data_IF_365013536590
#
_entry.id   IF_365013536590
#
_cell.length_a   1.000
_cell.length_b   1.000
_cell.length_c   1.000
_cell.angle_alpha   90.00
_cell.angle_beta   90.00
_cell.angle_gamma   90.00
#
_symmetry.space_group_name_H-M   'P 1'
#
loop_
_entity.id
_entity.type
_entity.pdbx_description
1 polymer ?
#
# COMPACT_ATOMS: atom_id res chain seq x y z
N UNK A 1 -9.42 -3.42 2.28
CA UNK A 1 -9.97 -4.12 3.18
C UNK A 1 -8.94 -4.99 3.28
N UNK A 2 -8.31 -5.35 4.54
CA UNK A 2 -6.64 -5.80 5.06
C UNK A 2 -6.53 -6.44 5.92
N UNK A 3 -5.58 -7.69 5.88
CA UNK A 3 -4.63 -7.89 6.98
C UNK A 3 -3.14 -7.29 7.35
N UNK A 4 -2.63 -6.24 7.88
CA UNK A 4 -1.50 -6.60 7.48
C UNK A 4 -0.30 -8.02 8.38
N UNK A 5 -1.12 -8.50 8.98
CA UNK A 5 -0.57 -9.34 9.99
C UNK A 5 -0.60 -10.98 8.93
N UNK A 6 -1.58 -10.68 8.11
CA UNK A 6 -1.34 -11.87 7.24
C UNK A 6 -0.85 -11.29 5.97
N UNK A 7 -0.71 -10.33 5.58
CA UNK A 7 0.27 -9.61 4.64
C UNK A 7 -1.04 -9.42 3.18
N UNK A 8 -2.72 -9.39 3.38
CA UNK A 8 -3.28 -9.29 2.72
C UNK A 8 -4.24 -8.19 2.42
N UNK A 9 -4.11 -7.50 1.46
CA UNK A 9 -5.43 -6.55 1.49
C UNK A 9 -5.73 -6.68 -0.33
N UNK A 10 -7.27 -5.97 -0.36
CA UNK A 10 -7.75 -5.83 -1.26
C UNK A 10 -8.77 -4.56 -1.32
N UNK A 11 -8.93 -4.33 -2.55
CA UNK A 11 -9.94 -3.19 -2.98
C UNK A 11 -11.08 -3.73 -3.36
N UNK A 12 -12.79 -2.94 -3.88
CA UNK A 12 -13.65 -3.30 -4.24
C UNK A 12 -13.61 -3.91 -5.95
N UNK A 13 -13.05 -2.95 -6.47
CA UNK A 13 -12.72 -3.00 -7.82
C UNK A 13 -12.03 -4.08 -8.56
N UNK A 14 -10.94 -5.37 -7.68
CA UNK A 14 -10.27 -6.03 -7.78
C UNK A 14 -10.98 -7.15 -7.94
N UNK A 15 -11.93 -7.18 -6.88
CA UNK A 15 -13.10 -8.28 -7.16
C UNK A 15 -14.32 -8.22 -7.80
N UNK A 16 -14.76 -6.84 -8.05
CA UNK A 16 -15.91 -6.12 -8.96
C UNK A 16 -14.87 -6.85 -10.16
N UNK A 17 -14.14 -7.16 -10.76
CA UNK A 17 -13.04 -7.78 -12.02
C UNK A 17 -13.90 -9.04 -11.73
N UNK A 18 -12.70 -9.46 -11.13
CA UNK A 18 -12.50 -11.21 -10.93
C UNK A 18 -14.35 -11.50 -10.99
N UNK A 19 -15.62 -10.78 -10.91
CA UNK A 19 -16.60 -11.52 -10.55
C UNK A 19 -17.48 -11.01 -11.79
N UNK A 20 -16.68 -9.90 -12.53
CA UNK A 20 -17.65 -9.40 -14.37
C UNK A 20 -17.06 -10.49 -14.81
N UNK A 21 -16.23 -11.10 -14.99
CA UNK A 21 -16.15 -11.76 -15.85
C UNK A 21 -16.99 -13.20 -15.86
N UNK A 22 -17.45 -13.44 -14.72
CA UNK A 22 -17.85 -14.88 -14.27
C UNK A 22 -19.35 -14.22 -14.36
N UNK A 23 -20.07 -13.02 -14.73
CA UNK A 23 -20.85 -13.09 -14.53
C UNK A 23 -21.65 -12.27 -15.78
N UNK A 24 -20.13 -12.05 -16.49
CA UNK A 24 -20.90 -11.31 -18.17
C UNK A 24 -21.59 -9.47 -17.56
N UNK A 25 -21.09 -9.65 -16.80
CA UNK A 25 -21.17 -7.74 -16.32
C UNK A 25 -20.23 -6.73 -16.03
N UNK A 26 -20.87 -5.47 -16.21
CA UNK A 26 -19.76 -4.43 -15.85
C UNK A 26 -19.17 -4.03 -14.47
N UNK A 27 -17.74 -4.18 -14.76
CA UNK A 27 -17.09 -4.03 -13.18
C UNK A 27 -17.72 -2.97 -12.44
N UNK A 28 -18.09 -1.57 -13.18
CA UNK A 28 -18.09 -0.51 -12.26
C UNK A 28 -19.70 -0.92 -11.79
N UNK A 29 -20.33 -1.67 -12.04
CA UNK A 29 -21.87 -1.94 -11.55
C UNK A 29 -21.57 -2.87 -10.71
N UNK A 30 -20.54 -3.86 -10.60
CA UNK A 30 -20.16 -4.67 -9.58
C UNK A 30 -19.64 -3.74 -8.56
N UNK A 31 -18.88 -2.45 -8.97
CA UNK A 31 -18.08 -2.14 -7.61
C UNK A 31 -19.13 -1.68 -6.65
N UNK A 32 -20.82 -0.64 -7.35
CA UNK A 32 -21.79 -0.45 -6.76
C UNK A 32 -22.65 -1.62 -5.68
N UNK A 33 -22.64 -2.61 -6.72
CA UNK A 33 -22.90 -3.51 -5.52
C UNK A 33 -22.38 -4.16 -4.19
N UNK A 34 -20.91 -4.65 -4.81
CA UNK A 34 -20.19 -5.13 -3.24
C UNK A 34 -19.82 -3.89 -2.21
N UNK A 35 -20.82 -2.78 -2.54
CA UNK A 35 -20.93 -1.69 -1.39
C UNK A 35 -22.39 -1.60 -0.51
N UNK A 36 -22.47 -1.62 0.44
CA UNK A 36 -24.42 -1.16 1.11
C UNK A 36 -25.13 -2.67 1.10
N UNK A 37 -26.62 -2.12 1.21
CA UNK A 37 -27.56 -2.99 1.17
C UNK A 37 -27.76 -3.78 -0.13
N UNK A 38 -27.09 -4.28 -0.70
CA UNK A 38 -27.46 -5.21 -2.31
C UNK A 38 -26.46 -6.25 -2.29
N UNK A 39 -27.81 -7.52 -2.76
CA UNK A 39 -27.57 -9.00 -2.28
C UNK A 39 -27.48 -8.98 -4.21
N UNK A 40 -27.15 -10.13 -4.78
CA UNK A 40 -26.96 -10.93 -5.68
C UNK A 40 -27.97 -12.32 -5.76
N UNK A 41 -29.09 -12.15 -6.79
CA UNK A 41 -29.85 -13.30 -7.14
C UNK A 41 -29.50 -14.63 -8.06
N UNK A 42 -28.44 -15.13 -7.60
CA UNK A 42 -28.54 -17.01 -8.84
C UNK A 42 -29.53 -16.60 -9.43
N UNK A 43 -30.84 -17.18 -9.12
CA UNK A 43 -31.96 -17.35 -9.98
C UNK A 43 -32.27 -16.10 -10.84
N UNK A 44 -32.33 -15.06 -10.68
CA UNK A 44 -32.36 -13.82 -11.66
C UNK A 44 -31.68 -13.51 -12.21
N UNK A 45 -30.18 -13.56 -12.07
CA UNK A 45 -28.82 -13.61 -12.31
C UNK A 45 -28.51 -11.54 -12.07
N UNK A 46 -29.14 -10.94 -11.06
CA UNK A 46 -29.40 -9.58 -11.08
C UNK A 46 -28.69 -9.37 -9.62
N UNK A 47 -28.74 -8.06 -9.92
CA UNK A 47 -28.51 -7.29 -8.26
C UNK A 47 -29.48 -6.38 -7.70
N UNK A 48 -29.82 -6.74 -6.85
CA UNK A 48 -31.41 -6.68 -6.05
C UNK A 48 -30.98 -6.14 -4.72
N UNK A 49 -31.69 -5.06 -4.44
CA UNK A 49 -31.50 -4.86 -2.99
C UNK A 49 -31.65 -5.34 -1.58
N UNK A 50 -31.05 -6.00 -1.10
CA UNK A 50 -30.98 -6.71 0.24
C UNK A 50 -32.08 -5.89 1.18
N UNK A 51 -32.94 -6.59 1.05
CA UNK A 51 -34.21 -6.12 2.86
C UNK A 51 -33.77 -6.63 3.71
N UNK A 52 -33.49 -6.08 4.96
CA UNK A 52 -33.31 -6.71 6.47
C UNK A 52 -34.89 -7.23 7.00
N UNK A 53 -35.83 -6.83 6.20
CA UNK A 53 -37.07 -7.36 6.44
C UNK A 53 -37.29 -8.56 5.46
N UNK A 54 -37.09 -9.90 5.31
CA UNK A 54 -37.04 -10.91 4.47
C UNK A 54 -37.83 -10.93 3.48
N UNK A 55 -37.38 -10.10 2.31
CA UNK A 55 -38.98 -10.15 1.33
C UNK A 55 -37.67 -10.08 -0.32
N UNK A 56 -38.20 -10.76 -1.31
CA UNK A 56 -38.07 -10.54 -2.37
C UNK A 56 -37.19 -11.61 -3.47
N UNK A 57 -36.83 -12.97 -3.03
CA UNK A 57 -36.00 -14.18 -3.86
C UNK A 57 -37.72 -14.90 -4.09
N UNK A 58 -37.58 -14.98 -5.53
CA UNK A 58 -38.88 -16.87 -5.68
C UNK A 58 -38.13 -17.22 -4.90
N UNK A 59 -38.71 -17.72 -3.25
CA UNK A 59 -38.09 -19.18 -2.67
C UNK A 59 -37.51 -18.54 -1.29
N UNK A 60 -37.99 -17.49 -0.74
CA UNK A 60 -38.02 -17.79 1.20
C UNK A 60 -36.31 -17.72 1.70
N UNK A 61 -35.48 -17.81 1.00
CA UNK A 61 -34.07 -17.62 1.78
C UNK A 61 -33.96 -15.92 1.82
N UNK A 62 -33.46 -16.04 2.75
CA UNK A 62 -32.37 -13.96 2.48
C UNK A 62 -31.55 -14.55 1.71
N UNK A 63 -31.43 -13.27 1.11
CA UNK A 63 -30.30 -12.99 0.15
C UNK A 63 -29.35 -12.00 0.83
N UNK A 64 -28.21 -12.79 0.70
CA UNK A 64 -26.67 -12.34 1.58
C UNK A 64 -26.47 -10.91 0.78
N UNK A 65 -26.11 -10.02 1.65
CA UNK A 65 -25.23 -8.70 0.73
C UNK A 65 -24.10 -9.36 0.31
N UNK A 66 -24.27 -8.83 -1.00
CA UNK A 66 -22.58 -8.58 -2.14
C UNK A 66 -21.74 -9.18 -1.88
N UNK A 67 -21.14 -8.07 -0.67
CA UNK A 67 -19.76 -7.84 -0.32
C UNK A 67 -19.69 -9.32 0.72
N UNK A 68 -20.64 -9.59 1.46
CA UNK A 68 -20.43 -10.83 1.84
C UNK A 68 -20.44 -12.30 1.77
N UNK A 69 -21.27 -12.58 0.78
CA UNK A 69 -20.82 -13.22 -0.43
C UNK A 69 -19.83 -13.85 -1.32
N UNK A 70 -19.51 -12.43 -1.84
CA UNK A 70 -18.44 -12.31 -2.84
C UNK A 70 -16.87 -12.28 -2.25
N UNK A 71 -16.72 -11.05 -1.41
CA UNK A 71 -15.57 -10.86 -0.74
C UNK A 71 -15.13 -11.73 0.82
N UNK A 72 -16.31 -11.66 1.26
CA UNK A 72 -15.76 -11.82 2.85
C UNK A 72 -15.75 -13.78 2.71
N UNK A 73 -17.39 -14.10 2.74
CA UNK A 73 -16.75 -15.52 2.53
C UNK A 73 -15.91 -16.40 2.06
N UNK A 74 -15.42 -16.25 0.58
CA UNK A 74 -14.37 -16.91 0.74
C UNK A 74 -12.84 -16.72 1.54
N UNK A 75 -13.21 -15.07 1.43
CA UNK A 75 -11.74 -15.24 2.73
C UNK A 75 -11.64 -16.00 4.15
N UNK A 76 -13.29 -16.15 4.84
CA UNK A 76 -13.55 -16.59 5.86
C UNK A 76 -13.49 -18.46 5.70
N UNK A 77 -13.59 -18.39 4.68
CA UNK A 77 -13.41 -20.05 4.58
C UNK A 77 -11.20 -20.57 4.41
N UNK A 78 -10.83 -19.05 3.83
CA UNK A 78 -9.33 -19.85 4.06
C UNK A 78 -9.13 -19.53 5.48
N UNK A 79 -9.63 -18.76 5.90
CA UNK A 79 -9.03 -18.85 7.08
C UNK A 79 -9.97 -20.04 8.20
N UNK A 80 -10.41 -20.44 7.98
CA UNK A 80 -10.92 -21.60 8.76
C UNK A 80 -10.13 -23.38 9.13
N UNK A 81 -9.25 -23.11 7.94
CA UNK A 81 -7.81 -23.53 8.19
C UNK A 81 -6.78 -23.65 9.40
N UNK A 82 -7.24 -22.14 9.87
CA UNK A 82 -6.18 -22.05 11.15
C UNK A 82 -7.18 -22.76 12.66
N UNK A 83 -8.43 -23.41 11.77
CA UNK A 83 -9.47 -24.30 13.64
C UNK A 83 -8.35 -25.98 13.48
N UNK A 84 -7.96 -26.29 14.29
CA UNK A 84 -7.68 -27.45 14.90
C UNK A 84 -8.32 -28.75 13.87
N UNK A 85 -7.39 -29.49 13.22
CA UNK A 85 -8.20 -30.93 12.53
C UNK A 85 -8.30 -30.57 11.09
N UNK A 86 -8.24 -29.34 11.01
CA UNK A 86 -8.80 -29.20 9.71
C UNK A 86 -7.77 -29.54 8.51
N UNK A 87 -8.32 -30.12 6.92
CA UNK A 87 -7.88 -30.15 5.75
C UNK A 87 -7.27 -29.13 5.24
N UNK A 88 -6.48 -28.85 5.55
CA UNK A 88 -6.05 -27.46 4.84
C UNK A 88 -5.33 -27.06 2.71
N UNK A 89 -5.33 -28.64 2.39
CA UNK A 89 -4.88 -28.71 1.23
C UNK A 89 -6.20 -28.61 0.45
N UNK A 90 -7.48 -29.85 1.35
CA UNK A 90 -8.83 -29.27 0.99
C UNK A 90 -9.66 -28.38 0.98
N UNK A 91 -9.33 -27.08 1.26
CA UNK A 91 -9.79 -26.19 2.00
C UNK A 91 -8.69 -24.96 0.97
N UNK A 92 -7.74 -24.77 0.85
CA UNK A 92 -7.06 -23.87 0.03
C UNK A 92 -7.04 -24.41 -1.36
N UNK A 93 -6.77 -25.52 -1.58
CA UNK A 93 -6.70 -25.76 -3.13
C UNK A 93 -7.85 -25.69 -3.76
N UNK A 94 -8.72 -25.83 -3.68
CA UNK A 94 -9.92 -25.15 -4.14
C UNK A 94 -9.45 -23.84 -4.58
N UNK A 95 -9.66 -22.88 -3.85
CA UNK A 95 -8.96 -21.56 -3.86
C UNK A 95 -7.74 -20.98 -4.92
N UNK A 96 -7.07 -21.92 -4.63
CA UNK A 96 -6.03 -21.88 -5.70
C UNK A 96 -6.02 -21.92 -7.11
N UNK A 97 -6.99 -23.07 -7.51
CA UNK A 97 -7.60 -23.33 -8.89
C UNK A 97 -8.03 -22.52 -9.18
N UNK A 98 -9.31 -22.19 -8.81
CA UNK A 98 -10.55 -21.09 -9.21
C UNK A 98 -10.15 -19.51 -9.20
N UNK A 99 -8.75 -19.05 -8.53
CA UNK A 99 -8.35 -18.07 -8.81
C UNK A 99 -6.61 -18.13 -10.12
N UNK A 100 -6.46 -19.56 -10.01
CA UNK A 100 -5.43 -19.25 -10.84
C UNK A 100 -3.92 -19.00 -10.34
N UNK A 101 -3.87 -19.31 -9.11
CA UNK A 101 -2.55 -19.06 -8.13
C UNK A 101 -1.63 -20.01 -8.29
N UNK A 102 -1.94 -21.22 -8.55
CA UNK A 102 -0.61 -21.57 -8.72
C UNK A 102 0.57 -21.28 -9.27
N UNK A 103 1.10 -20.98 -10.64
CA UNK A 103 2.08 -20.47 -10.56
C UNK A 103 2.93 -19.35 -9.61
N UNK A 104 1.87 -18.87 -8.70
CA UNK A 104 2.56 -17.73 -7.46
C UNK A 104 2.68 -18.15 -6.43
N UNK A 105 2.74 -19.51 -6.21
CA UNK A 105 2.85 -20.34 -4.99
C UNK A 105 4.13 -20.91 -4.77
N UNK A 106 4.93 -21.06 -3.90
CA UNK A 106 6.08 -22.55 -3.80
C UNK A 106 5.33 -23.62 -3.60
N UNK A 107 6.30 -24.48 -4.25
CA UNK A 107 5.98 -25.45 -4.35
C UNK A 107 5.88 -26.39 -3.00
N UNK A 108 4.80 -27.38 -2.79
CA UNK A 108 4.19 -27.71 -1.44
C UNK A 108 3.87 -26.88 -0.12
N UNK A 109 3.11 -24.92 -0.86
CA UNK A 109 2.79 -24.35 -0.42
C UNK A 109 1.69 -24.88 0.74
N UNK A 110 1.07 -25.92 0.03
CA UNK A 110 -0.20 -26.21 1.50
C UNK A 110 0.31 -27.15 1.77
N UNK A 111 1.13 -27.88 2.13
CA UNK A 111 1.67 -28.79 2.74
C UNK A 111 2.61 -28.22 3.88
N UNK A 112 2.53 -27.08 4.24
CA UNK A 112 3.31 -26.32 5.51
C UNK A 112 2.92 -26.65 6.70
N UNK A 113 3.63 -27.41 7.51
CA UNK A 113 3.37 -27.96 8.73
C UNK A 113 2.49 -26.85 10.28
N UNK A 114 2.87 -25.76 9.46
CA UNK A 114 2.04 -24.42 10.04
C UNK A 114 0.81 -24.29 8.93
N UNK A 115 -0.57 -24.08 9.29
CA UNK A 115 -1.63 -23.77 8.05
C UNK A 115 -1.98 -22.30 8.15
N UNK A 116 -1.24 -21.84 9.14
CA UNK A 116 -1.34 -20.41 8.72
C UNK A 116 -0.50 -19.63 8.38
N UNK A 117 0.45 -20.75 7.97
CA UNK A 117 1.54 -19.93 6.78
C UNK A 117 1.01 -20.79 5.67
N UNK A 118 0.67 -21.61 5.50
CA UNK A 118 0.21 -22.26 4.00
C UNK A 118 -1.19 -21.20 3.68
N UNK A 119 -2.02 -20.60 4.72
CA UNK A 119 -2.76 -19.89 4.58
C UNK A 119 -2.46 -17.82 4.40
N UNK A 120 -1.01 -17.96 4.40
CA UNK A 120 -0.75 -16.81 4.34
C UNK A 120 0.33 -16.64 2.83
N UNK A 121 0.52 -17.86 2.43
CA UNK A 121 0.90 -18.31 0.77
C UNK A 121 -0.18 -17.71 0.00
N UNK A 122 -1.36 -18.48 0.23
CA UNK A 122 -2.18 -18.28 -0.63
C UNK A 122 -3.10 -16.73 -0.59
N UNK A 123 -3.44 -16.43 0.63
CA UNK A 123 -3.51 -14.90 0.59
C UNK A 123 -2.96 -13.92 -0.15
N UNK A 124 -1.33 -14.04 0.14
CA UNK A 124 -0.82 -12.97 -0.29
C UNK A 124 -0.46 -13.35 -1.85
N UNK A 125 -0.41 -14.27 -2.31
CA UNK A 125 -0.60 -14.39 -3.49
C UNK A 125 -1.86 -14.06 -4.40
N UNK A 126 -3.10 -14.64 -3.41
CA UNK A 126 -4.38 -13.70 -3.72
C UNK A 126 -4.92 -12.45 -4.16
N UNK A 127 -3.86 -11.98 -2.61
CA UNK A 127 -4.77 -10.63 -2.64
C UNK A 127 -3.24 -9.76 -2.18
N UNK A 128 -2.00 -9.70 -2.72
CA UNK A 128 -0.84 -8.62 -2.20
C UNK A 128 -1.79 -7.71 -1.70
N UNK A 129 -1.07 -7.00 -0.55
CA UNK A 129 -1.45 -5.94 -0.01
C UNK A 129 -0.63 -4.70 -0.66
N UNK A 130 0.91 -4.81 -0.96
CA UNK A 130 1.60 -3.75 -1.60
C UNK A 130 0.48 -3.59 -3.03
N UNK A 131 0.16 -4.35 -3.85
CA UNK A 131 -0.82 -3.72 -4.72
C UNK A 131 -1.75 -2.91 -4.50
N UNK A 132 -2.71 -3.48 -3.78
CA UNK A 132 -3.69 -2.50 -3.38
C UNK A 132 -3.35 -1.42 -2.59
N UNK A 133 -2.91 -1.22 -1.71
CA UNK A 133 -2.63 -0.36 -1.01
C UNK A 133 -1.42 0.71 -2.02
N UNK A 134 -0.82 0.67 -2.94
CA UNK A 134 0.14 1.42 -3.85
C UNK A 134 -0.70 1.49 -4.66
N UNK A 135 -1.51 0.93 -5.46
CA UNK A 135 -2.49 0.93 -6.67
C UNK A 135 -3.75 2.32 -6.23
N UNK A 136 -4.46 2.21 -4.62
CA UNK A 136 -4.91 3.09 -4.15
C UNK A 136 -4.08 4.70 -4.05
N UNK A 137 -2.75 4.47 -3.40
CA UNK A 137 -2.08 6.01 -3.64
C UNK A 137 -1.97 6.37 -4.32
N UNK A 138 -1.28 5.74 -5.89
CA UNK A 138 -1.30 6.12 -6.72
C UNK A 138 -2.65 6.79 -7.56
N UNK A 139 -4.06 5.57 -7.50
CA UNK A 139 -5.11 6.19 -8.09
C UNK A 139 -5.87 7.27 -7.83
N UNK A 140 -5.77 7.64 -5.92
CA UNK A 140 -6.36 8.57 -4.85
C UNK A 140 -5.70 10.04 -5.05
N UNK A 141 -4.31 9.60 -4.76
CA UNK A 141 -3.52 11.16 -4.34
C UNK A 141 -3.07 11.45 -5.47
N UNK A 142 -2.76 13.09 -5.53
CA UNK A 142 -2.93 13.90 -6.56
C UNK A 142 -1.39 13.61 -6.74
N UNK A 143 -1.06 13.99 -8.05
CA UNK A 143 0.20 14.14 -8.37
C UNK A 143 1.21 15.31 -7.91
N UNK A 144 2.58 15.53 -8.16
CA UNK A 144 2.94 16.21 -7.39
C UNK A 144 2.34 17.93 -7.97
N UNK A 145 2.49 17.92 -9.00
CA UNK A 145 2.27 19.52 -9.75
C UNK A 145 0.84 19.69 -9.45
N UNK A 146 -0.07 18.60 -9.52
CA UNK A 146 -1.72 18.98 -9.26
C UNK A 146 -1.84 18.94 -7.92
N UNK A 147 -0.78 18.74 -6.61
CA UNK A 147 -0.87 19.15 -4.92
C UNK A 147 -0.33 20.09 -4.46
N UNK A 148 0.66 20.62 -5.61
CA UNK A 148 1.25 22.13 -5.23
C UNK A 148 0.73 23.04 -5.27
N UNK A 149 -0.27 23.60 -5.76
CA UNK A 149 -1.00 24.88 -5.43
C UNK A 149 -1.86 25.00 -4.00
N UNK A 150 -2.59 23.59 -3.65
CA UNK A 150 -2.64 23.48 -2.51
C UNK A 150 -1.65 23.75 -0.99
N UNK A 151 -0.85 23.28 -1.36
CA UNK A 151 0.08 23.08 -0.45
C UNK A 151 1.15 23.52 -0.21
N UNK A 152 1.70 24.67 -1.56
CA UNK A 152 2.86 25.52 -1.47
C UNK A 152 2.38 26.85 -0.34
N UNK A 153 1.14 27.08 -0.69
CA UNK A 153 0.68 28.36 0.51
C UNK A 153 1.00 28.40 2.61
N UNK A 154 0.37 26.72 2.63
CA UNK A 154 0.95 26.34 3.97
C UNK A 154 2.46 25.98 4.09
N UNK A 155 3.54 25.49 3.14
CA UNK A 155 5.01 25.33 3.61
C UNK A 155 5.70 26.71 3.33
N UNK A 156 5.02 27.47 2.45
CA UNK A 156 5.53 28.79 2.14
C UNK A 156 5.47 30.10 3.82
N UNK A 157 4.52 29.77 3.73
CA UNK A 157 3.57 30.93 5.23
C UNK A 157 2.84 31.29 4.38
N UNK A 158 2.53 31.61 3.20
CA UNK A 158 1.84 32.42 2.23
C UNK A 158 1.62 31.71 1.47
N UNK A 159 0.45 32.80 0.36
CA UNK A 159 0.42 32.21 -1.29
C UNK A 159 2.38 32.65 -1.58
N UNK A 160 2.18 31.94 -2.98
CA UNK A 160 3.98 31.44 -3.60
C UNK A 160 3.71 33.56 -4.52
N UNK A 161 4.02 33.85 -4.68
CA UNK A 161 4.57 35.21 -5.50
C UNK A 161 4.10 36.74 -4.71
N UNK A 162 4.24 36.26 -3.10
CA UNK A 162 3.34 37.43 -2.23
C UNK A 162 4.65 38.57 -2.26
N UNK A 163 4.45 39.56 -1.94
CA UNK A 163 5.80 40.49 -1.32
C UNK A 163 6.33 40.10 -0.83
N UNK A 164 7.63 40.61 -1.15
CA UNK A 164 9.12 40.32 -0.06
C UNK A 164 9.09 40.92 1.41
N UNK A 165 9.91 40.13 2.16
CA UNK A 165 9.77 40.89 2.91
C UNK A 165 10.60 42.00 3.17
N UNK A 166 9.81 42.75 4.27
CA UNK A 166 10.99 44.38 4.04
C UNK A 166 12.56 44.72 4.69
N UNK A 167 12.87 45.57 3.46
CA UNK A 167 14.42 44.97 3.63
C UNK A 167 15.08 44.40 2.81
N UNK A 168 14.49 43.63 2.27
CA UNK A 168 14.69 42.34 1.10
C UNK A 168 15.24 42.96 0.17
N UNK A 169 17.03 43.11 -0.43
CA UNK A 169 17.67 43.48 -1.38
C UNK A 169 16.67 42.65 -2.82
N UNK A 170 16.71 43.72 -3.64
CA UNK A 170 16.20 43.66 -5.16
C UNK A 170 16.57 41.93 -5.85
N UNK A 171 17.55 41.68 -5.40
CA UNK A 171 18.37 40.71 -6.24
C UNK A 171 17.82 39.19 -5.50
N UNK A 172 17.63 39.14 -4.23
CA UNK A 172 16.99 38.11 -3.28
C UNK A 172 15.43 38.07 -2.95
N UNK A 173 14.76 39.02 -3.49
CA UNK A 173 13.47 39.14 -3.64
C UNK A 173 12.85 38.32 -4.82
N UNK A 174 13.70 38.65 -6.08
CA UNK A 174 13.36 38.20 -7.71
C UNK A 174 13.68 36.54 -7.14
N UNK A 175 14.89 36.06 -6.66
CA UNK A 175 15.47 34.33 -6.54
C UNK A 175 14.20 33.81 -5.67
N UNK A 176 13.86 34.77 -4.40
CA UNK A 176 12.53 33.90 -3.44
C UNK A 176 11.32 33.90 -4.23
N UNK A 177 11.12 34.62 -4.99
CA UNK A 177 9.91 34.69 -6.17
C UNK A 177 10.22 33.45 -6.77
N UNK A 178 11.37 33.18 -7.56
CA UNK A 178 11.25 32.62 -8.58
C UNK A 178 11.32 30.71 -7.56
N UNK A 179 12.27 31.14 -6.63
CA UNK A 179 12.08 29.57 -5.90
C UNK A 179 10.40 29.04 -5.45
N UNK A 180 9.76 30.35 -5.01
CA UNK A 180 8.48 30.20 -4.77
C UNK A 180 7.21 29.74 -5.84
N UNK A 181 8.03 30.11 -6.61
CA UNK A 181 7.18 29.63 -8.23
C UNK A 181 7.20 28.32 -8.75
N UNK A 182 8.73 27.82 -8.87
CA UNK A 182 9.14 26.26 -8.58
C UNK A 182 8.70 25.65 -8.02
N UNK A 183 8.48 25.42 -6.70
CA UNK A 183 8.01 25.17 -5.75
C UNK A 183 6.58 24.90 -6.17
N UNK A 184 6.09 25.90 -6.38
CA UNK A 184 4.21 25.82 -6.74
C UNK A 184 3.81 25.26 -7.51
N UNK A 185 4.66 24.99 -8.90
CA UNK A 185 3.99 24.17 -9.71
C UNK A 185 5.35 22.36 -9.50
N UNK A 186 5.90 22.56 -8.61
CA UNK A 186 7.07 21.65 -8.61
C UNK A 186 7.85 21.26 -9.94
N UNK A 187 8.04 22.20 -10.13
CA UNK A 187 9.66 22.51 -11.36
C UNK A 187 10.15 21.20 -11.36
N UNK A 188 10.73 20.39 -11.77
CA UNK A 188 11.64 19.24 -12.27
C UNK A 188 11.99 19.73 -13.56
N UNK A 189 12.92 20.47 -14.01
CA UNK A 189 13.35 20.99 -15.08
C UNK A 189 15.18 21.21 -14.36
N UNK A 190 16.23 21.15 -15.55
CA UNK A 190 17.31 20.94 -15.03
C UNK A 190 17.89 22.61 -14.61
N UNK A 191 17.08 23.49 -15.05
CA UNK A 191 17.25 25.08 -14.68
C UNK A 191 16.59 25.71 -13.33
N UNK A 192 15.80 24.63 -13.05
CA UNK A 192 15.04 24.97 -11.43
C UNK A 192 16.27 24.85 -10.59
N UNK A 193 15.84 25.76 -9.55
CA UNK A 193 16.61 25.64 -8.20
C UNK A 193 16.28 24.36 -7.23
N UNK A 194 17.45 23.68 -6.79
CA UNK A 194 17.26 22.70 -6.32
C UNK A 194 16.95 22.81 -4.78
N UNK A 195 15.72 23.05 -3.81
CA UNK A 195 15.14 23.07 -3.05
C UNK A 195 14.97 21.92 -1.67
N UNK A 196 15.50 22.05 -0.73
CA UNK A 196 15.39 20.83 0.10
C UNK A 196 14.64 21.77 1.63
N UNK A 197 13.31 20.86 2.26
CA UNK A 197 12.83 20.91 2.84
C UNK A 197 12.85 19.81 4.46
N UNK A 198 13.81 20.45 5.12
CA UNK A 198 13.84 19.40 6.23
C UNK A 198 13.00 19.36 7.21
N UNK A 199 12.11 18.69 7.18
CA UNK A 199 11.10 17.80 8.17
C UNK A 199 11.78 17.51 9.54
N UNK A 200 12.27 16.33 9.13
CA UNK A 200 13.26 15.76 10.50
C UNK A 200 14.53 15.17 10.37
N UNK A 201 15.50 15.23 11.07
CA UNK A 201 16.85 14.76 10.50
C UNK A 201 16.71 13.54 11.58
N UNK A 202 17.47 12.55 10.67
CA UNK A 202 17.86 11.21 12.14
C UNK A 202 18.97 10.86 12.20
N UNK A 203 19.80 10.56 13.50
CA UNK A 203 20.71 9.88 13.89
C UNK A 203 21.62 9.23 12.74
N UNK A 204 22.75 9.51 12.32
CA UNK A 204 23.52 8.39 11.88
C UNK A 204 25.12 8.02 12.82
N UNK A 205 25.48 7.24 12.29
CA UNK A 205 26.66 6.52 13.34
C UNK A 205 27.73 7.14 12.56
N UNK A 206 28.90 7.72 13.35
CA UNK A 206 29.82 8.60 12.42
C UNK A 206 30.57 7.58 11.49
N UNK A 207 30.72 6.29 11.34
CA UNK A 207 31.23 5.65 10.97
C UNK A 207 30.97 5.49 9.43
N UNK A 208 29.32 5.97 9.15
CA UNK A 208 29.24 6.22 8.23
C UNK A 208 28.73 7.69 7.29
N UNK A 209 28.87 8.79 8.10
CA UNK A 209 29.54 9.75 7.79
C UNK A 209 30.08 10.02 6.60
N UNK A 210 29.92 10.96 5.45
CA UNK A 210 31.02 10.94 4.53
C UNK A 210 31.91 11.58 5.09
N UNK A 211 33.14 10.80 4.70
CA UNK A 211 34.51 11.35 5.36
C UNK A 211 34.58 12.87 4.47
N UNK A 212 35.06 13.61 5.27
CA UNK A 212 34.94 15.27 4.59
C UNK A 212 36.33 15.02 3.49
N UNK A 213 35.96 15.70 2.26
CA UNK A 213 37.24 15.98 1.05
C UNK A 213 37.84 17.30 2.19
N UNK A 214 38.50 16.93 2.92
CA UNK A 214 39.81 17.49 3.22
C UNK A 214 39.97 17.30 4.65
N UNK A 215 40.53 16.06 5.05
CA UNK A 215 40.71 15.64 6.35
C UNK A 215 42.16 14.05 5.18
N UNK A 216 43.06 15.29 4.76
CA UNK A 216 44.86 14.25 4.60
C UNK A 216 45.38 14.02 5.54
N UNK A 217 45.85 13.00 5.48
CA UNK A 217 46.40 12.12 6.98
C UNK A 217 47.45 12.91 8.19
N UNK A 218 46.73 12.87 9.16
CA UNK A 218 47.76 12.64 10.51
C UNK A 218 46.89 11.78 11.46
N UNK A 219 47.41 10.89 12.21
CA UNK A 219 48.08 9.89 12.39
C UNK A 219 47.93 8.75 12.76
N UNK A 220 47.73 6.94 12.32
CA UNK A 220 47.90 6.25 12.80
C UNK A 220 48.70 6.20 13.77
N UNK A 221 49.26 6.50 15.11
CA UNK A 221 49.99 6.07 15.34
C UNK A 221 50.21 4.33 16.46
N UNK A 222 50.72 3.69 16.18
CA UNK A 222 51.04 2.55 16.53
C UNK A 222 51.51 2.70 18.02
N UNK A 223 50.63 1.88 18.68
CA UNK A 223 50.90 1.11 20.15
C UNK A 223 50.81 -0.05 19.74
N UNK A 224 52.40 -0.47 19.61
CA UNK A 224 53.01 -1.86 20.12
C UNK A 224 54.03 -1.48 20.76
N UNK A 225 53.87 -2.44 21.97
CA UNK A 225 54.95 -3.04 23.09
C UNK A 225 54.13 -2.38 24.47
N UNK A 226 54.29 -3.42 25.62
CA UNK A 226 55.32 -4.74 26.07
C UNK A 226 54.51 -5.26 27.09
N UNK A 227 54.36 -6.77 26.61
CA UNK A 227 54.43 -7.61 27.53
C UNK A 227 55.44 -8.85 27.44
N UNK A 228 56.35 -8.50 28.15
CA UNK A 228 57.83 -9.32 28.33
C UNK A 228 57.08 -10.37 29.46
N UNK A 229 57.13 -11.45 29.14
CA UNK A 229 56.93 -12.49 30.19
C UNK A 229 57.94 -12.33 31.77
N UNK A 230 57.21 -13.24 32.62
CA UNK A 230 57.93 -13.82 33.83
C UNK A 230 57.48 -14.58 33.98
N UNK A 231 58.78 -15.93 33.47
CA UNK A 231 58.71 -17.17 34.04
C UNK A 231 59.57 -16.89 34.90
N UNK A 232 59.03 -17.73 37.00
CA UNK A 232 59.64 -17.90 37.90
C UNK A 232 58.46 -18.35 38.56
#
# INVERSE_FOLDING_TARGET
FGSAADGWAFRLDQFAEMYAEKLGCKPEALVRGLWGDWAYSPKDKRVVRSSRRGGGGSGGSKLKPMFVQFALEPIWKAYSVCDAGEDVAGVLGPIVRSRGLGPLLAPRALEHPDPRQALRSVLRAWLPLSEAVLGMAAARLPSPPAAAPSRAPRLLGGPPGGPPPPGMPEVAARELARVESCIARSDSSPSAPLVIYVSKMVAVPRGLLPRGVGGGGAGEGSAQGAAGGADE
#
